data_IF_357880195719
#
_entry.id   IF_357880195719
#
_cell.length_a   1.000
_cell.length_b   1.000
_cell.length_c   1.000
_cell.angle_alpha   90.00
_cell.angle_beta   90.00
_cell.angle_gamma   90.00
#
_symmetry.space_group_name_H-M   'P 1'
#
loop_
_entity.id
_entity.type
_entity.pdbx_description
1 polymer ?
#
# COMPACT_ATOMS: atom_id res chain seq x y z
N UNK A 1 -18.12 -13.90 5.29
CA UNK A 1 -17.11 -12.80 3.85
C UNK A 1 -15.74 -14.02 4.12
N UNK A 2 -15.26 -13.93 2.65
CA UNK A 2 -14.33 -15.15 2.62
C UNK A 2 -13.18 -14.36 2.05
N UNK A 3 -12.60 -13.97 3.38
CA UNK A 3 -11.03 -13.51 3.15
C UNK A 3 -9.95 -14.28 3.33
N UNK A 4 -10.14 -15.63 3.13
CA UNK A 4 -9.62 -16.92 2.86
C UNK A 4 -9.08 -17.25 1.43
N UNK A 5 -7.71 -17.46 1.13
CA UNK A 5 -7.02 -17.85 0.26
C UNK A 5 -7.77 -19.56 -0.26
N UNK A 6 -9.42 -19.65 -0.77
CA UNK A 6 -9.02 -19.54 -2.15
C UNK A 6 -10.15 -18.68 -2.56
N UNK A 7 -11.08 -18.06 -1.79
CA UNK A 7 -12.08 -17.23 -2.35
C UNK A 7 -12.08 -16.55 -3.73
N UNK A 8 -13.22 -16.55 -4.50
CA UNK A 8 -13.56 -15.93 -5.16
C UNK A 8 -13.53 -14.14 -5.64
N UNK A 9 -13.42 -13.89 -4.20
CA UNK A 9 -13.00 -11.98 -3.79
C UNK A 9 -11.76 -11.75 -3.89
N UNK A 10 -10.60 -12.79 -3.54
CA UNK A 10 -9.47 -12.96 -3.60
C UNK A 10 -9.22 -12.68 -4.94
N UNK A 11 -9.43 -13.67 -6.02
CA UNK A 11 -9.00 -13.90 -7.54
C UNK A 11 -9.96 -12.30 -7.97
N UNK A 12 -11.23 -11.86 -7.53
CA UNK A 12 -11.31 -10.43 -8.24
C UNK A 12 -10.44 -9.36 -8.10
N UNK A 13 -9.98 -9.32 -6.54
CA UNK A 13 -9.18 -8.49 -6.38
C UNK A 13 -7.75 -8.19 -7.00
N UNK A 14 -7.02 -9.86 -6.57
CA UNK A 14 -6.24 -9.47 -7.46
C UNK A 14 -5.95 -8.98 -8.78
N UNK A 15 -7.07 -9.42 -10.03
CA UNK A 15 -7.41 -8.92 -11.17
C UNK A 15 -7.56 -7.36 -11.01
N UNK A 16 -8.37 -7.07 -10.44
CA UNK A 16 -8.62 -5.22 -10.18
C UNK A 16 -7.24 -4.71 -9.82
N UNK A 17 -6.36 -5.47 -8.90
CA UNK A 17 -5.01 -4.77 -8.95
C UNK A 17 -4.11 -4.88 -9.64
N UNK A 18 -4.09 -5.99 -10.58
CA UNK A 18 -3.17 -5.70 -11.84
C UNK A 18 -4.21 -5.02 -12.93
N UNK A 19 -5.47 -4.62 -13.18
CA UNK A 19 -5.39 -3.84 -13.91
C UNK A 19 -5.62 -2.57 -14.21
N UNK A 20 -5.84 -2.06 -12.86
CA UNK A 20 -5.86 -1.12 -12.55
C UNK A 20 -4.95 0.13 -12.14
N UNK A 21 -4.58 1.08 -12.76
CA UNK A 21 -3.28 1.99 -12.64
C UNK A 21 -3.71 2.61 -11.29
N UNK A 22 -4.96 2.93 -10.91
CA UNK A 22 -4.67 3.55 -9.19
C UNK A 22 -4.76 3.07 -8.28
N UNK A 23 -4.67 1.88 -8.22
CA UNK A 23 -4.24 0.82 -7.30
C UNK A 23 -2.60 0.78 -6.89
N UNK A 24 -1.92 1.70 -7.71
CA UNK A 24 -0.58 0.70 -7.83
C UNK A 24 -0.32 1.34 -6.70
N UNK A 25 1.01 0.78 -5.60
CA UNK A 25 1.41 1.28 -4.83
C UNK A 25 2.77 0.27 -5.08
N UNK A 26 3.54 1.68 -4.99
CA UNK A 26 5.15 1.39 -5.02
C UNK A 26 6.03 2.32 -4.12
N UNK A 27 7.32 1.02 -4.27
CA UNK A 27 8.27 1.81 -2.70
C UNK A 27 9.41 1.95 -3.92
N UNK A 28 9.97 2.92 -3.48
CA UNK A 28 11.63 3.04 -3.51
C UNK A 28 12.65 3.41 -2.70
N UNK A 29 13.63 2.35 -2.71
CA UNK A 29 14.60 2.54 -1.67
C UNK A 29 16.10 3.48 -2.71
N UNK A 30 16.01 4.66 -1.60
CA UNK A 30 17.24 5.55 -2.10
C UNK A 30 18.63 5.34 -1.41
N UNK A 31 19.53 5.83 -1.60
CA UNK A 31 20.89 5.67 -0.67
C UNK A 31 21.14 4.14 -0.13
N UNK A 32 20.91 3.24 -1.15
CA UNK A 32 21.47 1.81 -0.88
C UNK A 32 22.78 1.68 -1.11
N UNK A 33 23.29 1.59 -0.34
CA UNK A 33 24.82 0.66 -0.88
C UNK A 33 24.33 -0.84 -0.77
N UNK A 34 24.09 -1.40 -0.52
CA UNK A 34 23.86 -3.08 -0.08
C UNK A 34 22.83 -3.11 -0.21
N UNK A 35 22.08 -4.82 -0.68
CA UNK A 35 20.68 -5.16 -0.67
C UNK A 35 20.67 -6.46 0.27
N UNK A 36 21.60 -6.64 1.19
CA UNK A 36 22.12 -7.90 2.33
C UNK A 36 21.95 -7.27 3.31
N UNK A 37 23.01 -6.02 3.68
CA UNK A 37 23.12 -5.49 4.77
C UNK A 37 23.39 -3.80 4.73
N UNK A 38 22.88 -3.13 5.19
CA UNK A 38 22.70 -1.48 5.06
C UNK A 38 22.01 -0.87 6.19
N UNK A 39 22.73 0.06 6.50
CA UNK A 39 22.34 0.59 8.27
C UNK A 39 21.35 2.37 7.91
N UNK A 40 21.29 2.34 6.70
CA UNK A 40 20.88 3.65 6.57
C UNK A 40 19.76 3.60 5.22
N UNK A 41 19.07 3.57 5.00
CA UNK A 41 18.26 3.37 3.71
C UNK A 41 16.74 4.45 3.87
N UNK A 42 17.03 4.94 2.56
CA UNK A 42 15.89 5.74 2.69
C UNK A 42 14.50 5.36 1.78
N UNK A 43 13.35 4.95 2.64
CA UNK A 43 11.82 4.49 1.79
C UNK A 43 11.31 5.55 1.03
N UNK A 44 10.87 6.00 0.13
CA UNK A 44 10.24 6.37 -0.29
C UNK A 44 8.66 5.68 -0.91
N UNK A 45 7.30 5.95 -0.49
CA UNK A 45 6.22 5.22 -1.27
C UNK A 45 5.99 6.44 -2.41
N UNK A 46 5.36 5.72 -3.65
CA UNK A 46 4.86 6.33 -4.67
C UNK A 46 3.07 5.44 -5.04
N UNK A 47 2.13 6.59 -5.69
CA UNK A 47 1.24 5.85 -7.03
C UNK A 47 2.20 5.89 -8.47
N UNK A 48 1.70 4.17 -8.82
CA UNK A 48 2.57 4.28 -10.03
C UNK A 48 1.11 4.32 -10.87
N UNK A 49 1.64 4.90 -12.22
CA UNK A 49 0.65 5.04 -13.67
C UNK A 49 0.68 4.29 -14.68
N UNK A 50 1.77 2.97 -14.56
CA UNK A 50 1.71 2.10 -15.48
C UNK A 50 1.02 0.60 -15.66
N UNK A 51 0.35 0.20 -16.22
CA UNK A 51 0.24 -1.08 -15.96
C UNK A 51 1.67 -2.02 -15.74
N UNK A 52 1.27 -2.97 -15.48
CA UNK A 52 2.37 -3.72 -14.85
C UNK A 52 2.30 -4.92 -15.85
N UNK A 53 3.77 -5.59 -16.19
CA UNK A 53 3.91 -6.38 -17.00
C UNK A 53 3.40 -7.91 -15.93
N UNK A 54 2.66 -8.76 -17.32
CA UNK A 54 2.50 -10.02 -16.40
C UNK A 54 3.49 -10.59 -17.07
N UNK A 55 3.68 -12.25 -16.46
CA UNK A 55 4.45 -13.08 -17.00
C UNK A 55 3.37 -14.03 -18.13
N UNK A 56 4.20 -15.47 -19.05
CA UNK A 56 3.59 -15.59 -19.91
C UNK A 56 2.33 -16.39 -19.51
N UNK A 57 1.95 -16.57 -18.00
CA UNK A 57 0.50 -17.15 -17.71
C UNK A 57 -0.02 -16.46 -17.63
N UNK A 58 0.06 -14.81 -17.54
CA UNK A 58 -1.07 -13.96 -17.06
C UNK A 58 -1.50 -13.85 -15.55
N UNK A 59 -0.72 -15.03 -15.04
CA UNK A 59 -1.02 -15.05 -13.83
C UNK A 59 -0.17 -14.62 -12.48
N UNK A 60 1.08 -14.24 -13.38
CA UNK A 60 2.02 -13.07 -12.24
C UNK A 60 2.59 -12.52 -12.95
N UNK A 61 3.18 -11.29 -12.04
CA UNK A 61 3.94 -10.62 -12.66
C UNK A 61 5.45 -10.56 -13.10
N UNK A 62 6.09 -10.02 -13.74
CA UNK A 62 6.97 -10.17 -14.52
C UNK A 62 7.62 -9.03 -13.87
N UNK A 63 8.87 -9.03 -13.45
CA UNK A 63 10.08 -7.92 -13.04
C UNK A 63 10.49 -7.36 -14.31
N UNK A 64 11.17 -6.04 -14.42
CA UNK A 64 11.95 -5.45 -14.90
C UNK A 64 10.92 -4.27 -15.54
N UNK A 65 9.71 -4.20 -15.65
CA UNK A 65 8.56 -3.30 -16.50
C UNK A 65 9.54 -2.15 -15.61
N UNK A 66 8.57 -0.77 -16.33
CA UNK A 66 8.82 0.22 -15.87
C UNK A 66 7.74 0.71 -15.65
N UNK A 67 7.76 2.13 -14.91
CA UNK A 67 6.66 2.58 -13.86
C UNK A 67 6.93 4.48 -13.51
N UNK A 68 5.57 5.14 -14.53
CA UNK A 68 5.92 6.71 -14.14
C UNK A 68 5.32 6.75 -12.72
N UNK A 69 5.73 7.81 -11.67
CA UNK A 69 5.46 8.67 -10.48
C UNK A 69 4.07 9.37 -11.21
N UNK A 70 2.88 8.99 -10.34
CA UNK A 70 1.68 10.16 -10.36
C UNK A 70 2.42 11.61 -9.02
N UNK A 71 3.35 12.22 -9.52
CA UNK A 71 3.04 13.48 -8.93
C UNK A 71 2.45 14.60 -9.16
N UNK A 72 1.59 14.53 -10.21
CA UNK A 72 0.42 15.52 -10.34
C UNK A 72 -0.57 15.35 -8.72
N UNK A 73 -1.09 13.96 -9.23
CA UNK A 73 -2.73 13.62 -8.21
C UNK A 73 -2.29 12.68 -7.37
N UNK A 74 -0.93 12.52 -7.23
CA UNK A 74 -0.21 11.52 -6.19
C UNK A 74 0.56 11.84 -5.17
N UNK A 75 0.58 13.04 -4.95
CA UNK A 75 1.26 13.76 -3.54
C UNK A 75 1.10 13.41 -2.52
N UNK A 76 0.42 12.77 -2.79
CA UNK A 76 -0.75 12.11 -0.97
C UNK A 76 -0.03 10.46 -0.85
N UNK A 77 0.57 10.03 -1.56
CA UNK A 77 1.07 8.66 -1.50
C UNK A 77 2.32 8.85 -1.79
N UNK A 78 3.11 10.49 -1.93
CA UNK A 78 4.42 10.20 -1.75
C UNK A 78 4.78 10.58 -0.46
N UNK A 79 4.99 9.15 0.38
CA UNK A 79 5.66 9.00 2.03
C UNK A 79 7.09 9.04 2.08
N UNK A 80 7.72 9.16 2.84
CA UNK A 80 9.03 9.18 3.27
C UNK A 80 9.46 8.58 4.66
N UNK A 81 10.33 7.43 4.93
CA UNK A 81 10.67 6.69 6.04
C UNK A 81 11.98 6.60 5.61
N UNK A 82 12.57 6.10 6.96
CA UNK A 82 14.42 5.48 7.21
C UNK A 82 13.80 4.06 7.07
N UNK A 83 14.91 3.46 7.25
CA UNK A 83 14.88 2.44 7.68
C UNK A 83 16.62 1.35 7.21
N UNK A 84 16.56 0.44 7.64
CA UNK A 84 17.53 -0.39 7.30
C UNK A 84 17.98 -2.00 6.59
N UNK A 85 18.68 -2.30 5.66
CA UNK A 85 18.79 -3.98 5.42
C UNK A 85 19.42 -4.21 6.26
N UNK A 86 19.01 -5.71 7.15
CA UNK A 86 19.72 -6.66 7.39
C UNK A 86 19.31 -8.18 7.00
N UNK A 87 20.75 -8.85 6.69
CA UNK A 87 20.38 -10.08 6.08
C UNK A 87 19.33 -10.47 5.24
N UNK A 88 19.48 -8.88 3.78
CA UNK A 88 18.66 -9.04 3.02
C UNK A 88 16.87 -8.87 3.01
N UNK A 89 16.29 -8.29 4.65
CA UNK A 89 15.47 -8.01 5.17
C UNK A 89 15.19 -6.48 5.23
N UNK A 90 14.41 -5.86 4.61
CA UNK A 90 14.36 -4.20 4.82
C UNK A 90 13.38 -4.08 5.91
N UNK A 91 13.98 -3.39 7.11
CA UNK A 91 13.36 -3.02 8.29
C UNK A 91 13.17 -1.33 8.87
N UNK A 92 12.19 -1.26 8.00
CA UNK A 92 11.43 0.14 8.84
C UNK A 92 11.36 1.05 10.25
N UNK A 93 11.99 2.14 10.43
CA UNK A 93 11.13 3.13 10.87
C UNK A 93 9.73 3.38 11.04
N UNK A 94 8.88 3.53 11.88
CA UNK A 94 7.37 4.01 11.86
C UNK A 94 7.35 4.97 11.09
N UNK A 95 6.51 5.26 9.84
CA UNK A 95 6.26 6.36 9.24
C UNK A 95 4.51 5.76 8.72
N UNK A 96 4.09 6.97 8.86
CA UNK A 96 2.63 7.25 8.14
C UNK A 96 2.74 7.05 6.29
N UNK A 97 1.47 5.90 6.18
CA UNK A 97 1.55 5.57 4.53
C UNK A 97 0.09 5.90 3.93
N UNK A 98 -0.27 6.53 2.68
CA UNK A 98 -1.13 6.02 2.36
C UNK A 98 -1.58 5.00 1.23
N UNK A 99 -2.23 3.89 0.87
CA UNK A 99 -2.30 2.98 -0.05
C UNK A 99 -3.74 3.36 -0.69
N UNK A 100 -3.01 3.27 -1.87
CA UNK A 100 -4.01 3.33 -3.42
C UNK A 100 -5.06 2.31 -2.76
N UNK A 101 -6.67 3.28 -2.73
CA UNK A 101 -7.77 2.06 -2.84
C UNK A 101 -8.70 2.89 -3.94
N UNK A 102 -8.07 2.84 -4.77
CA UNK A 102 -9.37 3.26 -6.51
C UNK A 102 -9.84 4.64 -6.31
N UNK A 103 -10.07 5.23 -7.36
CA UNK A 103 -10.74 6.53 -7.43
C UNK A 103 -10.44 7.58 -6.28
N UNK A 104 -9.37 8.27 -6.11
CA UNK A 104 -8.62 8.87 -5.34
C UNK A 104 -9.05 8.51 -3.75
N UNK A 105 -9.52 7.56 -3.61
CA UNK A 105 -9.63 6.91 -2.14
C UNK A 105 -8.29 6.40 -1.72
N UNK A 106 -7.61 6.21 -0.61
CA UNK A 106 -6.45 6.10 0.00
C UNK A 106 -7.07 5.41 1.39
N UNK A 107 -5.98 4.14 1.68
CA UNK A 107 -6.31 3.24 3.31
C UNK A 107 -5.04 4.09 3.70
N UNK A 108 -5.39 5.08 4.79
CA UNK A 108 -4.46 5.66 6.01
C UNK A 108 -3.84 4.38 6.94
N UNK A 109 -2.26 4.42 6.63
CA UNK A 109 -2.25 3.67 7.72
C UNK A 109 -0.77 4.59 8.94
N UNK A 110 -0.93 4.48 10.20
CA UNK A 110 -0.69 5.24 11.05
C UNK A 110 1.08 4.15 11.58
N UNK A 111 1.93 4.89 11.66
CA UNK A 111 3.40 4.35 12.13
C UNK A 111 3.44 2.79 11.76
N UNK A 112 3.34 2.89 10.09
CA UNK A 112 3.70 1.44 9.50
C UNK A 112 5.09 1.32 9.58
N UNK A 113 5.26 0.16 9.60
CA UNK A 113 6.42 -0.58 10.00
C UNK A 113 6.70 -1.40 8.38
N UNK A 114 7.65 -1.69 7.83
CA UNK A 114 8.01 -2.38 6.30
C UNK A 114 9.24 -3.65 7.05
N UNK A 115 8.63 -4.48 7.07
CA UNK A 115 9.23 -5.81 7.27
C UNK A 115 9.34 -6.64 6.14
N UNK A 116 10.02 -6.85 5.29
CA UNK A 116 10.22 -7.25 3.68
C UNK A 116 11.41 -7.63 3.52
N UNK A 117 11.20 -8.99 2.86
CA UNK A 117 12.56 -9.53 2.34
C UNK A 117 12.97 -9.04 1.16
N UNK A 118 13.81 -8.78 0.80
CA UNK A 118 14.31 -7.83 -0.88
C UNK A 118 15.20 -9.44 -1.27
N UNK A 119 14.93 -8.96 -2.83
CA UNK A 119 15.45 -9.76 -3.92
C UNK A 119 16.54 -9.23 -4.86
N UNK A 120 16.99 -9.29 -6.27
CA UNK A 120 17.04 -8.75 -7.22
C UNK A 120 15.83 -8.27 -8.03
N UNK A 121 14.78 -9.08 -7.74
CA UNK A 121 13.96 -9.04 -8.70
C UNK A 121 12.08 -8.43 -8.12
N UNK A 122 12.39 -8.53 -6.21
CA UNK A 122 11.25 -7.57 -5.74
C UNK A 122 11.37 -8.07 -4.27
N UNK A 123 10.45 -8.17 -4.00
CA UNK A 123 10.11 -7.76 -2.11
C UNK A 123 8.73 -8.88 -1.66
N UNK A 124 9.08 -9.44 -0.58
CA UNK A 124 7.77 -10.28 -0.19
C UNK A 124 7.97 -10.23 0.92
N UNK A 125 7.12 -9.71 2.40
CA UNK A 125 7.10 -9.68 3.47
C UNK A 125 5.41 -9.22 4.17
N UNK A 126 5.44 -8.44 5.25
CA UNK A 126 4.55 -7.69 6.00
C UNK A 126 5.02 -6.16 5.80
N UNK A 127 3.71 -5.32 5.65
CA UNK A 127 4.05 -4.04 6.08
C UNK A 127 2.65 -3.81 7.60
N UNK A 128 3.07 -3.40 8.72
CA UNK A 128 2.30 -3.48 9.82
C UNK A 128 2.25 -2.28 10.07
N UNK A 129 0.94 -1.89 10.72
CA UNK A 129 0.95 -0.89 11.33
C UNK A 129 -0.59 -0.32 11.99
N UNK A 130 -1.02 0.82 11.97
CA UNK A 130 -2.65 0.67 12.64
C UNK A 130 -3.32 1.35 11.60
N UNK A 131 -4.72 0.59 10.96
CA UNK A 131 -4.96 1.11 10.09
C UNK A 131 -6.28 2.52 10.36
N UNK A 132 -6.12 3.52 9.93
CA UNK A 132 -7.60 4.50 9.95
C UNK A 132 -8.60 4.13 9.57
N UNK A 133 -10.12 3.82 11.04
CA UNK A 133 -10.91 3.50 10.28
C UNK A 133 -12.04 4.19 9.59
N UNK A 134 -12.18 5.37 9.51
CA UNK A 134 -13.05 6.41 8.88
C UNK A 134 -12.37 6.09 7.57
N UNK A 135 -10.70 6.06 7.02
CA UNK A 135 -10.76 5.80 5.62
C UNK A 135 -11.01 4.26 5.40
N UNK A 136 -10.84 3.12 6.17
CA UNK A 136 -11.23 1.74 5.86
C UNK A 136 -12.81 1.36 5.78
N UNK A 137 -13.43 2.20 6.43
CA UNK A 137 -15.06 2.27 6.21
C UNK A 137 -15.45 3.03 4.60
N UNK A 138 -14.94 4.39 4.42
CA UNK A 138 -14.89 4.89 3.43
C UNK A 138 -14.70 4.21 1.77
N UNK A 139 -13.02 3.21 1.77
CA UNK A 139 -12.82 2.26 0.77
C UNK A 139 -13.92 1.64 0.10
N UNK A 140 -14.09 0.58 1.46
CA UNK A 140 -14.91 -0.51 1.49
C UNK A 140 -16.14 0.43 1.29
N UNK A 141 -17.21 0.96 1.76
CA UNK A 141 -18.48 1.56 1.00
C UNK A 141 -18.43 1.99 -0.58
N UNK A 142 -17.15 2.24 -0.53
CA UNK A 142 -16.67 3.12 -2.59
C UNK A 142 -16.80 2.24 -3.15
N UNK A 143 -15.55 1.43 -3.18
CA UNK A 143 -15.04 0.08 -4.15
C UNK A 143 -16.19 -1.03 -4.20
N UNK A 144 -16.53 -1.81 -2.92
CA UNK A 144 -17.14 -2.77 -2.67
C UNK A 144 -18.61 -2.86 -3.95
N UNK A 145 -18.62 -3.49 -4.39
CA UNK A 145 -19.63 -3.98 -5.40
C UNK A 145 -21.08 -3.51 -4.83
N UNK A 146 -21.71 -2.61 -5.50
CA UNK A 146 -22.82 -2.37 -5.01
C UNK A 146 -24.25 -3.50 -4.93
N UNK A 147 -23.84 -4.40 -5.50
CA UNK A 147 -24.78 -5.63 -5.62
C UNK A 147 -24.84 -6.72 -3.98
N UNK A 148 -23.23 -6.71 -3.61
CA UNK A 148 -22.94 -7.09 -1.93
C UNK A 148 -23.73 -6.45 -1.02
N UNK A 149 -23.78 -5.09 -1.32
CA UNK A 149 -24.49 -4.05 -0.17
C UNK A 149 -26.24 -3.61 -0.30
N UNK A 150 -26.32 -4.28 -1.46
CA UNK A 150 -27.83 -3.91 -1.81
C UNK A 150 -28.87 -5.28 -1.19
N UNK A 151 -27.70 -6.18 -1.45
CA UNK A 151 -28.85 -7.06 -1.50
C UNK A 151 -28.76 -7.59 0.37
N UNK A 152 -28.18 -6.92 1.01
CA UNK A 152 -28.14 -7.05 3.00
C UNK A 152 -27.13 -8.39 2.92
N UNK A 153 -26.23 -8.70 1.87
CA UNK A 153 -25.07 -9.39 2.45
C UNK A 153 -24.12 -8.96 3.56
N UNK A 154 -24.03 -7.44 3.25
CA UNK A 154 -23.07 -6.96 4.32
C UNK A 154 -23.78 -5.99 5.12
N UNK A 155 -23.54 -6.12 6.97
CA UNK A 155 -23.88 -5.12 7.77
C UNK A 155 -23.34 -4.00 7.96
N UNK A 156 -22.81 -3.63 7.08
CA UNK A 156 -21.82 -1.99 7.00
C UNK A 156 -21.34 -1.22 8.15
N UNK A 157 -22.78 -0.44 8.18
CA UNK A 157 -22.89 0.28 9.37
C UNK A 157 -22.48 -0.80 10.52
N UNK A 158 -23.13 -1.61 11.07
CA UNK A 158 -23.23 -2.33 12.47
C UNK A 158 -21.10 -2.83 12.18
N UNK A 159 -20.77 -3.24 10.82
CA UNK A 159 -19.17 -3.36 11.16
C UNK A 159 -18.59 -1.85 11.65
N UNK A 160 -18.56 -0.98 10.84
CA UNK A 160 -18.22 0.00 11.28
C UNK A 160 -18.49 0.28 13.26
N UNK A 161 -19.38 0.33 13.61
CA UNK A 161 -19.66 0.21 14.99
C UNK A 161 -19.12 -0.65 15.45
N UNK A 162 -19.14 -1.92 15.37
CA UNK A 162 -17.87 -3.10 15.87
C UNK A 162 -16.37 -2.59 15.82
N UNK A 163 -16.13 -2.21 14.89
CA UNK A 163 -14.70 -1.52 14.80
C UNK A 163 -14.24 -0.57 15.22
N UNK A 164 -14.84 0.47 15.63
CA UNK A 164 -14.71 1.59 16.89
C UNK A 164 -15.15 1.38 17.92
N UNK A 165 -15.44 0.13 18.36
CA UNK A 165 -15.38 -1.16 19.59
C UNK A 165 -13.89 -1.37 20.03
N UNK A 166 -13.49 -2.19 18.65
CA UNK A 166 -12.31 -3.05 18.52
C UNK A 166 -10.74 -1.85 18.10
N UNK A 167 -11.40 -0.42 17.80
CA UNK A 167 -10.52 0.37 17.57
C UNK A 167 -9.31 0.19 19.14
N UNK A 168 -8.07 0.10 19.19
CA UNK A 168 -7.04 -0.09 19.69
C UNK A 168 -5.53 0.88 19.67
N UNK A 169 -6.06 1.93 19.22
CA UNK A 169 -4.86 3.26 19.15
C UNK A 169 -5.68 4.56 18.41
N UNK A 170 -4.98 5.65 18.46
CA UNK A 170 -4.99 6.55 18.56
C UNK A 170 -6.27 8.08 19.08
N UNK A 171 -6.43 7.73 20.26
CA UNK A 171 -7.59 8.13 20.82
C UNK A 171 -7.92 9.65 19.93
N UNK A 172 -9.18 9.82 19.90
CA UNK A 172 -9.66 11.20 19.41
C UNK A 172 -9.42 12.03 20.45
N UNK A 173 -9.30 13.09 20.28
CA UNK A 173 -8.65 14.09 21.43
C UNK A 173 -10.04 14.90 22.45
N UNK A 174 -11.18 15.07 21.88
CA UNK A 174 -12.45 15.31 22.04
C UNK A 174 -13.20 14.11 22.83
N UNK A 175 -13.13 12.86 22.14
CA UNK A 175 -13.97 11.59 23.00
C UNK A 175 -13.36 10.43 23.54
N UNK A 176 -11.91 10.68 23.55
CA UNK A 176 -11.00 9.57 23.96
C UNK A 176 -11.23 8.55 23.06
N UNK A 177 -11.52 8.22 22.30
CA UNK A 177 -11.91 7.04 21.40
C UNK A 177 -10.94 6.88 20.63
N UNK A 178 -10.58 5.42 20.05
CA UNK A 178 -9.75 5.06 19.36
C UNK A 178 -9.92 5.44 17.80
N UNK A 179 -9.64 5.82 16.96
CA UNK A 179 -9.90 5.92 15.57
C UNK A 179 -9.20 4.98 14.90
N UNK A 180 -8.09 4.08 14.96
CA UNK A 180 -7.44 3.20 14.30
C UNK A 180 -7.51 1.91 14.91
N UNK A 181 -7.02 0.96 14.07
CA UNK A 181 -6.98 -0.53 14.25
C UNK A 181 -5.52 -1.46 14.21
N UNK A 182 -5.30 -1.96 15.00
CA UNK A 182 -3.88 -2.44 14.24
C UNK A 182 -4.61 -3.40 12.97
N UNK A 183 -3.07 -3.13 12.20
CA UNK A 183 -3.32 -4.31 10.53
C UNK A 183 -2.17 -4.57 9.51
N UNK A 184 -2.30 -5.16 9.12
CA UNK A 184 -1.20 -5.70 8.62
C UNK A 184 -1.58 -5.98 6.85
N UNK A 185 -0.85 -5.50 5.89
CA UNK A 185 -0.71 -6.10 4.70
C UNK A 185 0.22 -7.31 4.50
N UNK A 186 -0.15 -8.35 3.97
CA UNK A 186 0.84 -9.10 3.05
C UNK A 186 1.24 -8.70 1.82
N UNK A 187 2.59 -8.67 1.49
CA UNK A 187 2.82 -7.85 -0.13
C UNK A 187 4.01 -9.04 -0.52
N UNK A 188 3.79 -8.33 -1.82
CA UNK A 188 4.57 -9.90 -2.64
C UNK A 188 4.57 -8.77 -3.87
N UNK A 189 5.83 -8.05 -3.82
CA UNK A 189 5.94 -6.79 -5.04
C UNK A 189 6.97 -7.59 -5.68
N UNK A 190 7.03 -6.87 -7.13
CA UNK A 190 8.07 -6.96 -8.54
C UNK A 190 8.90 -5.69 -8.41
N UNK A 191 10.19 -6.19 -8.69
CA UNK A 191 10.99 -4.92 -9.75
C UNK A 191 10.81 -4.23 -10.43
N UNK A 192 10.47 -2.49 -10.73
CA UNK A 192 10.04 -2.13 -11.86
C UNK A 192 11.42 -0.86 -12.02
N UNK A 193 11.55 -0.26 -13.12
CA UNK A 193 12.44 0.90 -13.52
C UNK A 193 11.62 2.02 -13.32
N UNK A 194 12.06 3.12 -12.48
CA UNK A 194 11.46 4.24 -12.65
C UNK A 194 11.42 5.29 -13.42
N UNK A 195 10.72 5.33 -14.31
CA UNK A 195 11.05 6.54 -15.15
C UNK A 195 10.59 8.32 -14.58
N UNK A 196 11.68 8.68 -14.84
CA UNK A 196 11.73 10.17 -14.11
C UNK A 196 12.05 11.49 -15.47
N UNK A 197 10.82 12.22 -15.97
CA UNK A 197 10.74 13.01 -16.77
C UNK A 197 12.28 13.92 -16.59
N UNK A 198 13.06 14.71 -17.65
CA UNK A 198 13.78 15.54 -17.43
C UNK A 198 13.28 16.44 -16.59
N UNK A 199 12.29 17.16 -17.25
CA UNK A 199 11.01 18.26 -16.65
C UNK A 199 11.18 18.85 -15.26
N UNK A 200 11.71 17.56 -14.24
CA UNK A 200 11.57 17.55 -13.14
C UNK A 200 12.94 17.69 -12.31
N UNK A 201 13.87 17.83 -13.48
CA UNK A 201 15.33 18.23 -12.38
C UNK A 201 16.09 18.91 -12.87
N UNK A 202 15.01 20.54 -13.19
CA UNK A 202 15.27 22.05 -13.22
C UNK A 202 14.28 22.56 -12.58
N UNK A 203 13.65 22.10 -11.35
CA UNK A 203 12.81 22.70 -10.30
C UNK A 203 13.33 22.08 -9.22
N UNK A 204 14.37 22.87 -8.26
CA UNK A 204 14.47 22.63 -7.17
C UNK A 204 16.00 21.85 -7.04
N UNK A 205 17.52 22.59 -7.09
CA UNK A 205 18.48 22.64 -6.49
C UNK A 205 19.41 23.89 -6.73
N UNK A 206 18.96 25.06 -6.63
CA UNK A 206 20.22 25.79 -5.92
C UNK A 206 20.36 25.86 -4.35
#
# INVERSE_FOLDING_TARGET
MNFRSPGSNLNTEKTFFKNNPYDRFMIELTDVDSLVNDDDVTITTYRGLDPLLNDATGNNLHPGGTQRLDLIYGKSFIRKGKGKIVNGVLISEAMDLNVPQGDNIQQRMRDARFEVKLTSEGAEGVIGGYADLQTFYTGRNRRWPVHHLAYGQEATGSEYRELRKLADAYPDRVTGENTAISAAYSVKLVQVRVLRSEKFNNAVFR
#
